data_IF_884202753233
#
_entry.id   IF_884202753233
#
_cell.length_a   1.000
_cell.length_b   1.000
_cell.length_c   1.000
_cell.angle_alpha   90.00
_cell.angle_beta   90.00
_cell.angle_gamma   90.00
#
_symmetry.space_group_name_H-M   'P 1'
#
loop_
_entity.id
_entity.type
_entity.pdbx_description
1 polymer ?
#
# COMPACT_ATOMS: atom_id res chain seq x y z
N UNK A 1 -7.35 19.89 7.77
CA UNK A 1 -5.95 19.53 7.61
C UNK A 1 -6.10 18.49 6.90
N UNK A 2 -6.71 17.18 7.23
CA UNK A 2 -6.31 15.97 6.33
C UNK A 2 -6.99 16.30 5.09
N UNK A 3 -7.87 16.80 4.25
CA UNK A 3 -7.93 17.00 3.30
C UNK A 3 -6.73 17.70 2.74
N UNK A 4 -6.11 18.88 2.91
CA UNK A 4 -4.93 19.14 2.16
C UNK A 4 -4.02 18.47 2.23
N UNK A 5 -3.81 17.79 2.90
CA UNK A 5 -2.69 16.34 2.93
C UNK A 5 -3.08 15.31 1.71
N UNK A 6 -4.46 15.00 2.25
CA UNK A 6 -4.72 13.97 1.12
C UNK A 6 -4.62 14.50 -0.81
N UNK A 7 -5.27 15.80 -0.93
CA UNK A 7 -5.08 16.33 -2.08
C UNK A 7 -2.99 16.59 -2.47
N UNK A 8 -2.63 17.06 -1.28
CA UNK A 8 -0.97 16.76 -1.50
C UNK A 8 -0.26 16.00 -1.52
N UNK A 9 -0.52 14.36 -1.49
CA UNK A 9 -0.47 13.37 -2.26
C UNK A 9 -0.81 12.69 -2.75
N UNK A 10 -1.84 12.62 -3.22
CA UNK A 10 -2.61 12.93 -4.55
C UNK A 10 -1.30 13.35 -5.03
N UNK A 11 -0.99 14.54 -5.49
CA UNK A 11 -0.05 15.13 -6.69
C UNK A 11 1.47 14.67 -6.60
N UNK A 12 1.96 14.61 -4.86
CA UNK A 12 3.17 13.72 -5.20
C UNK A 12 3.80 12.31 -4.91
N UNK A 13 2.24 11.41 -5.43
CA UNK A 13 2.36 9.91 -5.85
C UNK A 13 2.74 10.41 -7.40
N UNK A 14 3.02 11.38 -8.06
CA UNK A 14 3.47 11.54 -9.99
C UNK A 14 4.83 10.75 -10.04
N UNK A 15 5.61 10.35 -9.10
CA UNK A 15 6.68 9.40 -9.60
C UNK A 15 6.37 7.82 -9.58
N UNK A 16 5.42 7.61 -9.02
CA UNK A 16 4.94 6.33 -8.68
C UNK A 16 4.44 5.91 -9.95
N UNK A 17 4.86 4.85 -10.69
CA UNK A 17 4.54 3.93 -11.74
C UNK A 17 3.37 3.45 -11.58
N UNK A 18 2.40 3.33 -11.38
CA UNK A 18 0.86 2.47 -10.91
C UNK A 18 0.56 1.95 -12.10
N UNK A 19 0.79 1.88 -13.30
CA UNK A 19 0.90 1.42 -14.94
C UNK A 19 1.61 0.36 -14.61
N UNK A 20 2.66 0.23 -14.34
CA UNK A 20 3.20 -0.50 -14.34
C UNK A 20 3.12 -1.81 -13.07
N UNK A 21 3.10 -0.88 -12.65
CA UNK A 21 2.75 -2.35 -10.98
C UNK A 21 1.10 -2.97 -10.90
N UNK A 22 0.75 -2.33 -12.16
CA UNK A 22 -0.83 -2.94 -12.51
C UNK A 22 -0.47 -4.14 -13.94
N UNK A 23 0.40 -3.74 -14.30
CA UNK A 23 0.83 -4.80 -15.60
C UNK A 23 1.43 -5.89 -14.92
N UNK A 24 2.33 -5.67 -13.93
CA UNK A 24 2.67 -7.12 -12.88
C UNK A 24 1.56 -7.94 -12.44
N UNK A 25 0.82 -6.98 -11.86
CA UNK A 25 -0.77 -7.55 -10.97
C UNK A 25 -0.82 -8.71 -12.06
N UNK A 26 -1.83 -8.04 -13.34
CA UNK A 26 -2.43 -8.38 -14.44
C UNK A 26 -2.16 -9.33 -14.93
N UNK A 27 -0.51 -9.39 -15.45
CA UNK A 27 0.78 -10.76 -15.86
C UNK A 27 0.02 -11.82 -14.90
N UNK A 28 0.32 -11.65 -13.44
CA UNK A 28 0.10 -12.66 -12.29
C UNK A 28 -1.21 -13.44 -12.33
N UNK A 29 -2.39 -12.36 -12.58
CA UNK A 29 -3.93 -12.95 -12.60
C UNK A 29 -3.78 -13.48 -13.51
N UNK A 30 -3.41 -13.66 -14.91
CA UNK A 30 -3.13 -13.98 -16.01
C UNK A 30 -2.25 -15.59 -15.94
N UNK A 31 -1.23 -15.64 -15.28
CA UNK A 31 -0.81 -16.64 -14.83
C UNK A 31 -1.41 -17.95 -14.35
N UNK A 32 -2.27 -17.21 -13.28
CA UNK A 32 -3.12 -18.20 -12.55
C UNK A 32 -4.18 -18.73 -13.24
N UNK A 33 -4.84 -17.90 -14.46
CA UNK A 33 -6.30 -17.42 -14.80
C UNK A 33 -6.89 -17.46 -14.35
N UNK A 34 -6.82 -16.16 -13.25
CA UNK A 34 -7.66 -15.79 -12.30
C UNK A 34 -8.54 -14.48 -13.39
N UNK A 35 -10.22 -14.62 -13.36
CA UNK A 35 -10.91 -13.47 -13.83
C UNK A 35 -11.70 -12.73 -12.87
N UNK A 36 -11.21 -12.06 -12.11
CA UNK A 36 -12.00 -11.65 -10.59
C UNK A 36 -13.00 -11.03 -11.40
N UNK A 37 -14.88 -11.56 -10.42
CA UNK A 37 -15.47 -10.44 -10.66
C UNK A 37 -15.80 -10.05 -9.20
N UNK A 38 -15.27 -9.82 -8.22
CA UNK A 38 -15.46 -9.76 -6.79
C UNK A 38 -13.59 -8.94 -6.61
N UNK A 39 -13.80 -8.03 -6.14
CA UNK A 39 -12.27 -7.08 -6.23
C UNK A 39 -12.20 -6.44 -4.37
N UNK A 40 -11.24 -6.63 -3.64
CA UNK A 40 -11.26 -5.85 -2.45
C UNK A 40 -9.66 -5.47 -2.34
N UNK A 41 -9.66 -3.99 -2.51
CA UNK A 41 -8.43 -3.20 -2.26
C UNK A 41 -8.33 -2.82 -0.87
N UNK A 42 -7.42 -3.05 -0.26
CA UNK A 42 -7.19 -3.02 0.97
C UNK A 42 -6.03 -1.64 1.08
N UNK A 43 -6.24 -0.48 1.75
CA UNK A 43 -5.18 0.85 1.71
C UNK A 43 -5.74 1.41 0.68
N UNK A 44 -7.23 1.58 -0.41
CA UNK A 44 -7.55 1.94 -1.76
C UNK A 44 -7.13 3.30 -1.74
N UNK A 45 -6.71 4.56 -0.88
CA UNK A 45 -6.25 5.99 -0.48
C UNK A 45 -7.26 6.08 -1.02
N UNK A 46 -6.95 7.33 -2.50
CA UNK A 46 -8.02 7.76 -3.20
C UNK A 46 -8.18 7.15 -4.92
N UNK A 47 -7.79 5.73 -4.86
CA UNK A 47 -7.69 5.16 -6.47
C UNK A 47 -7.14 5.27 -6.82
N UNK A 48 -6.02 5.83 -6.70
CA UNK A 48 -5.04 6.08 -8.17
C UNK A 48 -4.65 4.71 -8.21
N UNK A 49 -4.70 3.04 -8.22
CA UNK A 49 -4.06 2.15 -8.33
C UNK A 49 -5.60 1.15 -9.28
N UNK A 50 -6.42 1.94 -8.38
CA UNK A 50 -8.04 1.16 -8.33
C UNK A 50 -8.34 1.33 -10.31
N UNK A 51 -7.84 2.85 -10.83
CA UNK A 51 -8.09 2.86 -12.10
C UNK A 51 -7.71 2.01 -13.26
N UNK A 52 -7.17 1.20 -12.48
CA UNK A 52 -6.46 -0.27 -13.48
C UNK A 52 -7.21 -1.14 -13.67
N UNK A 53 -8.14 -1.18 -12.15
CA UNK A 53 -8.43 -2.81 -12.10
C UNK A 53 -9.97 -2.52 -12.25
N UNK A 54 -10.70 -1.13 -11.80
CA UNK A 54 -12.20 -1.01 -11.86
C UNK A 54 -12.88 -1.46 -13.40
N UNK A 55 -14.21 -1.44 -12.82
CA UNK A 55 -14.71 -1.78 -14.04
C UNK A 55 -16.42 -2.18 -13.65
N UNK A 56 -17.28 -1.15 -13.90
CA UNK A 56 -18.87 -0.90 -13.56
C UNK A 56 -19.57 -2.27 -13.16
N UNK A 57 -18.86 -3.66 -13.75
CA UNK A 57 -19.54 -4.82 -13.82
C UNK A 57 -19.18 -5.88 -12.50
N UNK A 58 -18.01 -5.22 -12.15
CA UNK A 58 -17.29 -6.18 -11.01
C UNK A 58 -17.75 -5.30 -9.46
N UNK A 59 -18.31 -6.27 -8.92
CA UNK A 59 -18.42 -6.06 -7.40
C UNK A 59 -16.75 -5.37 -6.66
N UNK A 60 -16.86 -4.43 -6.26
CA UNK A 60 -15.26 -3.82 -5.91
C UNK A 60 -15.59 -3.05 -4.77
N UNK A 61 -14.60 -3.51 -3.46
CA UNK A 61 -14.78 -2.89 -2.72
C UNK A 61 -13.37 -2.40 -2.36
N UNK A 62 -12.82 -1.09 -1.62
CA UNK A 62 -11.86 -0.30 -1.03
C UNK A 62 -12.15 -0.20 0.44
N UNK A 63 -10.79 -0.47 1.06
CA UNK A 63 -10.88 -0.36 2.51
C UNK A 63 -10.00 0.88 2.75
N UNK A 64 -9.91 1.71 3.62
CA UNK A 64 -9.10 2.36 3.93
C UNK A 64 -9.23 3.46 5.06
N UNK A 65 -8.15 3.27 6.40
CA UNK A 65 -8.17 4.71 7.30
C UNK A 65 -8.71 5.65 7.25
N UNK A 66 -8.71 6.60 6.44
CA UNK A 66 -8.32 7.78 5.53
C UNK A 66 -9.56 8.38 5.34
N UNK A 67 -10.83 8.84 5.86
CA UNK A 67 -11.73 9.45 5.07
C UNK A 67 -11.46 10.72 3.96
N UNK A 68 -10.99 11.33 4.09
CA UNK A 68 -10.61 12.13 3.35
C UNK A 68 -10.02 11.58 1.90
N UNK A 69 -9.06 10.15 2.06
CA UNK A 69 -8.67 9.55 1.18
C UNK A 69 -9.96 9.13 0.41
N UNK A 70 -10.61 8.50 0.69
CA UNK A 70 -12.35 7.46 0.65
C UNK A 70 -12.81 8.94 -0.25
N UNK A 71 -13.02 9.69 0.38
CA UNK A 71 -13.94 10.99 -0.33
C UNK A 71 -13.22 11.32 -1.36
N UNK A 72 -12.33 11.75 -1.59
CA UNK A 72 -11.23 11.73 -3.03
C UNK A 72 -11.81 10.80 -3.94
N UNK A 73 -11.76 9.27 -3.61
CA UNK A 73 -12.02 7.71 -4.36
C UNK A 73 -13.54 8.08 -4.70
N UNK A 74 -14.45 8.45 -3.79
CA UNK A 74 -15.55 8.39 -4.28
C UNK A 74 -16.19 9.29 -5.67
N UNK A 75 -15.26 10.27 -5.65
CA UNK A 75 -15.59 11.67 -6.58
C UNK A 75 -15.24 11.12 -8.00
N UNK A 76 -14.56 9.41 -7.75
CA UNK A 76 -13.57 9.78 -9.10
C UNK A 76 -14.42 7.91 -9.83
N UNK A 77 -15.01 7.39 -8.51
CA UNK A 77 -15.59 6.08 -8.92
C UNK A 77 -16.80 5.57 -8.21
N UNK A 78 -17.83 5.80 -9.02
CA UNK A 78 -19.03 5.54 -8.33
C UNK A 78 -19.90 4.39 -7.87
N UNK A 79 -19.36 3.64 -8.59
CA UNK A 79 -20.16 1.95 -7.91
C UNK A 79 -18.82 1.12 -7.32
N UNK A 80 -18.55 1.56 -6.40
CA UNK A 80 -17.50 0.96 -5.34
C UNK A 80 -18.41 1.55 -3.81
N UNK A 81 -17.85 0.01 -3.63
CA UNK A 81 -18.62 0.06 -1.71
C UNK A 81 -16.81 0.47 -1.27
N UNK A 82 -17.04 1.97 -0.28
CA UNK A 82 -16.02 1.92 0.21
C UNK A 82 -16.11 2.07 1.99
N UNK A 83 -15.21 1.56 2.19
CA UNK A 83 -14.98 1.40 3.83
C UNK A 83 -13.89 2.02 4.64
N UNK A 84 -14.62 2.57 5.63
CA UNK A 84 -13.98 3.49 5.94
C UNK A 84 -13.20 2.82 7.77
N UNK A 85 -12.40 1.99 7.48
CA UNK A 85 -11.91 1.23 8.78
C UNK A 85 -10.23 1.29 8.72
N UNK A 86 -10.11 0.59 10.29
CA UNK A 86 -8.43 0.35 10.78
C UNK A 86 -8.12 -1.23 10.01
N UNK A 87 -7.31 -1.80 8.68
CA UNK A 87 -7.00 -3.19 8.36
C UNK A 87 -6.89 -4.12 9.60
N UNK A 88 -6.76 -3.45 10.83
CA UNK A 88 -6.41 -4.58 11.99
C UNK A 88 -7.56 -4.74 12.80
N UNK A 89 -8.69 -4.16 12.41
CA UNK A 89 -9.94 -4.69 12.69
C UNK A 89 -11.15 -4.55 11.81
N UNK A 90 -10.57 -5.09 10.52
CA UNK A 90 -11.46 -5.52 9.21
C UNK A 90 -11.83 -6.47 9.86
N UNK A 91 -12.86 -7.38 9.62
CA UNK A 91 -13.91 -8.46 9.35
C UNK A 91 -14.71 -8.58 8.52
N UNK A 92 -14.07 -9.49 7.20
CA UNK A 92 -14.38 -9.44 5.82
C UNK A 92 -15.68 -10.09 6.06
N UNK A 93 -17.15 -9.91 5.41
CA UNK A 93 -18.31 -10.81 5.85
C UNK A 93 -18.74 -11.80 4.22
N UNK A 94 -18.09 -11.43 3.53
CA UNK A 94 -18.23 -11.92 1.45
C UNK A 94 -16.88 -11.94 1.47
N UNK A 95 -17.14 -12.68 0.47
CA UNK A 95 -15.63 -13.51 -0.30
C UNK A 95 -15.61 -12.87 -1.46
N UNK A 96 -14.15 -12.83 -1.74
CA UNK A 96 -13.84 -12.27 -3.26
C UNK A 96 -12.60 -13.17 -4.26
N UNK A 97 -12.77 -12.75 -5.56
CA UNK A 97 -12.03 -13.62 -6.30
C UNK A 97 -10.45 -13.05 -6.31
N UNK A 98 -10.57 -11.79 -5.90
CA UNK A 98 -9.01 -11.35 -5.91
C UNK A 98 -9.35 -10.03 -4.55
N UNK A 99 -8.24 -9.75 -3.51
CA UNK A 99 -7.91 -9.38 -2.77
C UNK A 99 -6.31 -8.87 -3.02
N UNK A 100 -6.42 -7.96 -3.20
CA UNK A 100 -4.90 -6.70 -2.90
C UNK A 100 -4.67 -5.82 -2.34
N UNK A 101 -3.08 -5.23 -1.77
CA UNK A 101 -3.03 -3.59 -1.41
C UNK A 101 -1.39 -3.30 -1.77
N UNK A 102 -1.11 -2.45 -1.91
CA UNK A 102 -0.05 -2.19 -2.94
C UNK A 102 0.38 -0.51 -2.19
N UNK A 103 1.65 -0.25 -2.63
CA UNK A 103 2.10 0.90 -1.52
C UNK A 103 2.36 0.60 -0.08
N UNK A 104 2.88 -0.13 0.17
CA UNK A 104 3.59 -0.65 1.30
C UNK A 104 2.55 -0.44 2.85
N UNK A 105 1.61 -0.51 2.20
CA UNK A 105 0.29 -0.60 3.26
C UNK A 105 0.71 -1.51 4.48
N UNK A 106 1.27 -2.65 4.02
CA UNK A 106 1.46 -3.80 4.77
C UNK A 106 2.41 -3.41 6.10
N UNK A 107 2.94 -2.87 5.69
CA UNK A 107 4.22 -1.70 6.51
C UNK A 107 4.06 -1.28 7.24
N UNK A 108 2.78 -0.47 6.84
CA UNK A 108 2.22 0.35 8.44
C UNK A 108 1.29 -0.40 9.94
N UNK A 109 1.14 -1.72 9.37
CA UNK A 109 1.01 -2.58 10.44
C UNK A 109 2.48 -3.23 11.44
N UNK A 110 2.07 -2.10 12.30
CA UNK A 110 3.35 -2.53 13.41
C UNK A 110 3.01 -3.76 14.16
N UNK A 111 2.31 -4.22 14.80
CA UNK A 111 1.89 -5.41 15.21
C UNK A 111 2.07 -6.82 14.75
N UNK A 112 2.41 -7.30 14.73
CA UNK A 112 2.78 -8.76 14.17
C UNK A 112 1.84 -9.92 13.96
N UNK A 113 0.81 -9.54 15.45
CA UNK A 113 -0.39 -9.98 16.01
C UNK A 113 -1.45 -10.08 15.20
N UNK A 114 -1.72 -8.42 15.01
CA UNK A 114 -2.72 -7.84 14.59
C UNK A 114 -2.70 -8.30 12.79
N UNK A 115 -1.51 -7.95 12.44
CA UNK A 115 -1.03 -8.45 10.86
C UNK A 115 -1.10 -9.98 10.57
N UNK A 116 -0.84 -11.11 11.78
CA UNK A 116 -1.40 -12.24 11.62
C UNK A 116 -2.49 -12.86 11.32
N UNK A 117 -3.29 -12.12 12.42
CA UNK A 117 -4.93 -11.89 12.24
C UNK A 117 -5.59 -11.33 10.89
N UNK A 118 -4.98 -10.57 10.52
CA UNK A 118 -5.72 -9.95 8.94
C UNK A 118 -5.12 -10.67 8.21
N UNK A 119 -4.19 -11.04 7.51
CA UNK A 119 -4.06 -12.50 6.88
C UNK A 119 -4.85 -13.98 6.72
N UNK A 120 -5.46 -14.14 8.05
CA UNK A 120 -6.13 -15.12 8.70
C UNK A 120 -7.71 -14.99 8.14
N UNK A 121 -8.38 -13.77 8.58
CA UNK A 121 -9.50 -13.34 7.99
C UNK A 121 -9.32 -13.31 6.17
N UNK A 122 -8.23 -12.87 5.80
CA UNK A 122 -8.00 -12.38 4.40
C UNK A 122 -8.23 -13.80 3.82
N UNK A 123 -7.14 -14.59 4.21
CA UNK A 123 -7.18 -16.15 3.58
C UNK A 123 -8.53 -16.81 3.25
N UNK A 124 -9.84 -16.69 4.89
CA UNK A 124 -10.83 -17.05 4.69
C UNK A 124 -12.02 -16.65 4.12
N UNK A 125 -11.31 -15.57 3.14
CA UNK A 125 -12.05 -14.96 2.32
C UNK A 125 -11.85 -14.71 0.88
N UNK A 126 -10.86 -15.08 1.00
CA UNK A 126 -10.06 -15.43 -0.56
C UNK A 126 -10.39 -16.51 -1.10
N UNK A 127 -10.95 -16.40 -2.49
CA UNK A 127 -11.46 -17.51 -2.95
C UNK A 127 -10.38 -17.44 -4.61
N UNK A 128 -9.80 -17.09 -4.35
CA UNK A 128 -8.79 -16.92 -5.79
C UNK A 128 -7.24 -16.58 -5.22
N UNK A 129 -6.62 -15.40 -5.71
CA UNK A 129 -5.15 -14.81 -4.91
C UNK A 129 -5.97 -13.47 -3.81
N UNK A 130 -4.69 -13.57 -3.29
CA UNK A 130 -4.34 -12.15 -2.22
C UNK A 130 -3.26 -11.86 -3.04
N UNK A 131 -2.68 -10.51 -3.35
CA UNK A 131 -1.65 -9.92 -3.79
C UNK A 131 -1.45 -8.65 -3.16
N UNK A 132 -0.04 -8.22 -2.40
CA UNK A 132 0.54 -7.30 -1.83
C UNK A 132 1.69 -7.32 -1.78
N UNK A 133 2.14 -6.00 -1.82
CA UNK A 133 3.50 -5.34 -1.61
C UNK A 133 4.18 -4.94 0.12
N UNK A 134 5.46 -4.67 0.07
CA UNK A 134 6.03 -4.27 1.11
C UNK A 134 7.13 -3.76 0.65
N UNK A 135 7.86 -2.51 1.53
CA UNK A 135 9.06 -2.36 1.35
C UNK A 135 9.78 -3.07 1.81
N UNK A 136 11.20 -3.25 1.07
CA UNK A 136 11.75 -4.81 1.73
C UNK A 136 12.89 -4.05 2.72
N UNK A 137 13.35 -4.89 3.65
CA UNK A 137 14.61 -4.51 4.47
C UNK A 137 15.65 -3.71 3.86
N UNK A 138 16.06 -4.16 2.71
CA UNK A 138 16.98 -3.52 1.74
C UNK A 138 16.49 -1.54 1.69
N UNK A 139 15.40 -1.36 1.41
CA UNK A 139 14.89 -0.48 1.30
C UNK A 139 15.02 0.40 2.14
N UNK A 140 14.26 -0.05 3.64
CA UNK A 140 13.71 0.83 4.60
C UNK A 140 15.77 0.66 5.36
N UNK A 141 16.11 0.18 5.16
CA UNK A 141 17.46 0.35 5.96
C UNK A 141 18.54 0.62 4.91
N UNK A 142 18.86 0.64 4.11
CA UNK A 142 19.81 0.92 3.28
C UNK A 142 19.65 2.08 2.74
N UNK A 143 18.55 1.97 2.19
CA UNK A 143 18.00 3.17 0.62
C UNK A 143 17.70 4.46 1.81
N UNK A 144 16.41 4.27 2.30
CA UNK A 144 15.78 5.18 3.10
C UNK A 144 16.58 5.55 4.61
N UNK A 145 16.67 4.46 5.51
CA UNK A 145 17.71 4.27 6.55
C UNK A 145 17.68 5.62 7.66
N UNK A 146 18.72 6.26 8.38
CA UNK A 146 18.69 7.43 8.55
C UNK A 146 19.05 8.66 7.73
N UNK A 147 18.39 8.55 6.17
CA UNK A 147 18.57 9.36 5.28
C UNK A 147 17.60 10.77 5.44
N UNK A 148 18.41 11.76 5.01
CA UNK A 148 16.85 12.89 4.85
C UNK A 148 17.39 13.34 3.19
N UNK A 149 16.35 13.62 2.91
CA UNK A 149 15.49 13.91 1.36
C UNK A 149 14.63 15.12 1.12
N UNK A 150 15.32 16.14 0.54
CA UNK A 150 14.96 17.64 0.14
C UNK A 150 14.42 17.17 -1.54
N UNK A 151 12.86 18.22 -1.70
CA UNK A 151 12.26 17.66 -2.93
C UNK A 151 11.58 18.85 -3.30
N UNK A 152 11.28 19.62 -4.38
CA UNK A 152 10.70 20.92 -4.53
C UNK A 152 10.02 20.22 -6.30
N UNK A 153 8.34 20.27 -6.25
CA UNK A 153 7.93 20.04 -7.04
C UNK A 153 6.89 20.94 -7.01
N UNK A 154 6.35 21.55 -8.15
CA UNK A 154 5.64 22.96 -8.60
C UNK A 154 5.87 23.91 -7.61
N UNK A 155 4.87 24.44 -6.48
CA UNK A 155 4.60 25.22 -5.69
C UNK A 155 4.72 24.50 -4.18
N UNK A 156 5.43 23.15 -4.25
CA UNK A 156 5.34 22.37 -2.77
C UNK A 156 6.70 22.47 -2.75
N UNK A 157 7.63 22.66 -1.80
CA UNK A 157 9.04 22.36 -1.18
C UNK A 157 9.11 21.10 0.17
N UNK A 158 9.29 20.05 0.23
CA UNK A 158 9.39 19.16 1.27
C UNK A 158 10.57 18.87 1.40
N UNK A 159 10.58 18.79 2.75
CA UNK A 159 11.95 17.83 3.70
C UNK A 159 11.16 16.56 4.44
N UNK A 160 11.89 15.49 4.07
CA UNK A 160 11.51 13.95 4.54
C UNK A 160 12.87 13.32 5.06
N UNK A 161 12.89 13.24 6.62
CA UNK A 161 14.02 12.98 7.63
C UNK A 161 13.60 11.55 8.38
N UNK A 162 14.44 10.78 7.80
CA UNK A 162 13.70 9.45 8.33
C UNK A 162 14.63 8.95 9.69
N UNK A 163 14.19 7.85 10.25
CA UNK A 163 15.12 7.92 11.38
C UNK A 163 14.58 6.31 11.54
N UNK A 164 15.88 5.00 11.66
CA UNK A 164 15.62 3.33 11.88
C UNK A 164 15.48 3.32 13.00
N UNK A 165 14.91 2.29 13.69
CA UNK A 165 15.35 2.10 14.99
C UNK A 165 15.28 0.63 15.06
N UNK A 166 16.76 0.05 15.13
CA UNK A 166 16.98 -1.20 14.89
C UNK A 166 16.51 -2.34 16.17
N UNK A 167 16.41 -1.88 17.29
CA UNK A 167 15.83 -2.90 18.07
C UNK A 167 14.65 -3.15 18.05
N UNK A 168 13.81 -2.00 17.55
CA UNK A 168 12.33 -2.32 17.60
C UNK A 168 11.95 -2.49 16.01
N UNK A 169 13.19 -2.67 14.74
CA UNK A 169 12.43 -2.80 13.35
C UNK A 169 11.38 -2.03 12.90
N UNK A 170 11.67 -0.96 13.50
CA UNK A 170 10.70 0.81 13.25
C UNK A 170 11.83 1.19 12.19
N UNK A 171 11.04 2.64 11.61
CA UNK A 171 11.26 3.58 10.59
C UNK A 171 10.24 4.85 10.78
N UNK A 172 10.54 5.67 11.56
CA UNK A 172 9.73 6.95 11.56
C UNK A 172 10.02 7.84 10.23
N UNK A 173 8.97 8.56 9.49
CA UNK A 173 9.03 9.12 8.45
C UNK A 173 8.80 10.71 9.03
N UNK A 174 9.47 12.04 9.07
CA UNK A 174 9.27 13.13 9.76
C UNK A 174 8.81 13.59 8.02
N UNK A 175 7.94 14.27 7.68
CA UNK A 175 7.63 14.90 6.36
C UNK A 175 7.21 16.30 6.40
N UNK A 176 7.70 17.12 6.44
CA UNK A 176 7.03 18.80 6.04
C UNK A 176 6.73 19.62 4.88
N UNK A 177 5.63 19.67 4.94
CA UNK A 177 6.01 20.42 3.49
C UNK A 177 5.27 21.36 3.57
N UNK A 178 6.11 22.76 2.61
CA UNK A 178 5.70 24.00 2.49
C UNK A 178 4.98 24.32 1.17
N UNK A 179 3.83 24.43 1.36
CA UNK A 179 2.81 24.57 0.20
C UNK A 179 2.76 26.22 0.01
N UNK A 180 3.24 26.82 -1.48
CA UNK A 180 3.42 28.17 -1.31
C UNK A 180 2.02 29.01 -1.92
N UNK A 181 1.52 29.81 -1.08
CA UNK A 181 0.69 30.78 -1.29
C UNK A 181 0.44 31.61 -2.25
N UNK A 182 -0.40 31.86 -2.56
CA UNK A 182 -1.07 33.07 -3.72
C UNK A 182 0.26 34.68 -3.47
N UNK A 183 -0.15 35.08 -1.94
CA UNK A 183 0.95 35.76 -1.68
C UNK A 183 2.42 35.61 -1.39
N UNK A 184 3.29 34.74 -1.85
CA UNK A 184 4.09 34.57 -1.97
C UNK A 184 5.04 33.77 -0.02
N UNK A 185 3.86 33.66 0.65
CA UNK A 185 3.73 33.19 2.12
C UNK A 185 3.67 31.58 1.88
N UNK A 186 4.26 30.65 2.53
CA UNK A 186 4.35 29.06 2.83
C UNK A 186 3.26 28.58 3.80
N UNK A 187 2.23 27.81 3.41
CA UNK A 187 2.02 26.97 4.26
C UNK A 187 1.98 26.15 5.24
N UNK A 188 2.77 25.17 6.26
CA UNK A 188 3.26 23.99 6.71
C UNK A 188 2.48 23.38 6.79
N UNK A 189 3.00 22.01 6.31
CA UNK A 189 1.84 21.05 7.03
C UNK A 189 2.91 19.93 7.24
N UNK A 190 2.70 18.84 8.77
CA UNK A 190 3.58 18.09 9.08
C UNK A 190 3.17 16.70 9.05
N UNK A 191 3.09 15.96 8.60
CA UNK A 191 2.88 14.34 8.41
C UNK A 191 4.13 13.37 9.03
N UNK A 192 3.59 12.79 10.11
CA UNK A 192 4.59 11.26 10.49
C UNK A 192 4.05 10.24 10.47
N UNK A 193 4.92 9.70 9.70
CA UNK A 193 4.20 7.63 9.13
C UNK A 193 5.22 7.01 10.33
N UNK A 194 4.94 5.92 10.73
CA UNK A 194 5.87 4.91 10.69
C UNK A 194 5.60 3.31 10.13
N UNK A 195 6.58 2.90 9.86
CA UNK A 195 6.66 1.49 9.03
C UNK A 195 7.29 0.45 9.99
N UNK A 196 7.03 -0.89 9.92
CA UNK A 196 7.50 -1.97 10.29
C UNK A 196 8.79 -2.50 9.26
N UNK A 197 9.82 -2.87 9.49
CA UNK A 197 10.14 -3.49 8.74
C UNK A 197 10.53 -5.02 8.83
N UNK A 198 9.59 -5.58 7.77
CA UNK A 198 9.69 -6.53 8.18
C UNK A 198 10.71 -7.66 7.13
N UNK A 199 11.14 -8.77 7.78
CA UNK A 199 11.72 -9.40 6.65
C UNK A 199 10.71 -10.46 5.59
N UNK A 200 11.60 -10.67 4.68
CA UNK A 200 10.16 -11.32 3.89
C UNK A 200 10.08 -12.80 4.26
N UNK A 201 11.10 -13.58 5.08
CA UNK A 201 10.68 -14.40 5.83
C UNK A 201 9.52 -14.83 7.03
N UNK A 202 9.81 -13.61 7.49
CA UNK A 202 8.80 -13.43 8.82
C UNK A 202 7.21 -13.38 8.15
N UNK A 203 7.29 -12.58 6.83
CA UNK A 203 5.98 -12.33 6.24
C UNK A 203 5.35 -13.88 5.64
N UNK A 204 6.28 -13.99 5.02
CA UNK A 204 6.16 -15.82 4.41
C UNK A 204 5.61 -16.54 5.63
N UNK A 205 6.43 -16.93 7.05
CA UNK A 205 5.85 -17.95 8.01
C UNK A 205 4.61 -17.49 8.29
N UNK A 206 3.91 -16.05 8.28
CA UNK A 206 2.84 -15.33 8.65
C UNK A 206 1.99 -16.33 8.05
N UNK A 207 2.09 -15.64 6.73
CA UNK A 207 1.01 -16.29 5.33
C UNK A 207 0.98 -18.08 5.55
N UNK A 208 2.21 -18.20 5.59
CA UNK A 208 1.74 -19.79 6.07
C UNK A 208 0.79 -20.42 7.51
N UNK A 209 1.20 -19.76 8.49
CA UNK A 209 0.62 -19.70 9.58
C UNK A 209 -1.04 -19.34 9.38
N UNK A 210 -1.36 -18.32 8.36
CA UNK A 210 -2.86 -17.94 7.94
C UNK A 210 -3.70 -19.23 7.31
N UNK A 211 -3.49 -19.95 6.69
CA UNK A 211 -3.72 -20.57 5.75
C UNK A 211 -3.41 -21.00 4.15
N UNK A 212 -2.44 -19.90 4.13
CA UNK A 212 -2.36 -19.88 2.21
C UNK A 212 -1.29 -21.18 2.27
N UNK A 213 -1.59 -22.11 1.22
CA UNK A 213 -0.65 -23.08 0.56
C UNK A 213 0.53 -22.89 -0.32
N UNK A 214 0.25 -21.49 -0.60
CA UNK A 214 1.55 -21.31 -1.77
C UNK A 214 1.50 -19.92 -1.57
N UNK A 215 2.86 -19.53 -1.37
CA UNK A 215 3.29 -18.16 -1.50
C UNK A 215 4.46 -17.68 -2.96
N UNK A 216 4.41 -17.13 -3.52
CA UNK A 216 5.20 -16.28 -4.18
C UNK A 216 5.57 -14.82 -4.30
N UNK A 217 7.19 -14.89 -4.11
CA UNK A 217 7.50 -14.10 -3.94
C UNK A 217 8.84 -13.13 -5.35
N UNK A 218 8.58 -11.69 -5.60
CA UNK A 218 8.66 -11.43 -6.60
C UNK A 218 9.49 -9.85 -6.68
N UNK A 219 10.29 -9.69 -7.30
CA UNK A 219 10.58 -7.97 -7.45
C UNK A 219 9.58 -7.34 -8.20
N UNK A 220 8.73 -6.17 -7.41
CA UNK A 220 7.66 -5.73 -7.91
C UNK A 220 7.67 -4.78 -9.11
N UNK A 221 9.31 -4.12 -9.14
CA UNK A 221 9.55 -3.18 -10.21
C UNK A 221 9.78 -3.36 -11.72
N UNK A 222 10.53 -4.73 -10.78
CA UNK A 222 10.82 -5.77 -12.43
C UNK A 222 9.68 -6.60 -13.01
N UNK A 223 8.86 -7.11 -12.20
CA UNK A 223 8.03 -8.55 -11.96
C UNK A 223 8.98 -9.61 -12.14
N UNK A 224 10.40 -9.67 -11.60
CA UNK A 224 11.20 -11.38 -12.08
C UNK A 224 11.83 -11.67 -10.35
N UNK A 225 12.47 -12.51 -10.51
CA UNK A 225 13.38 -13.01 -9.21
C UNK A 225 13.44 -12.01 -8.03
N UNK A 226 13.91 -12.36 -6.69
CA UNK A 226 14.34 -11.19 -5.95
C UNK A 226 16.01 -10.85 -6.04
N UNK A 227 16.00 -10.30 -5.89
CA UNK A 227 17.41 -9.93 -5.89
C UNK A 227 18.09 -8.73 -4.64
N UNK A 228 19.46 -9.03 -4.00
CA UNK A 228 19.80 -8.83 -2.65
C UNK A 228 19.47 -7.00 -2.75
N UNK A 229 19.12 -6.53 -3.53
CA UNK A 229 18.91 -4.69 -3.57
C UNK A 229 17.34 -4.78 -4.24
N UNK A 230 16.53 -5.14 -4.31
CA UNK A 230 15.26 -5.49 -4.50
C UNK A 230 14.39 -4.64 -3.64
N UNK A 231 14.44 -3.52 -3.18
CA UNK A 231 13.41 -2.26 -2.87
C UNK A 231 11.63 -2.60 -2.60
N UNK A 232 10.98 -3.39 -3.14
CA UNK A 232 9.76 -3.65 -3.21
C UNK A 232 9.28 -4.77 -3.71
N UNK A 233 9.02 -5.78 -2.48
CA UNK A 233 8.46 -7.07 -3.13
C UNK A 233 7.23 -6.97 -2.95
N UNK A 234 6.68 -8.18 -4.77
CA UNK A 234 5.04 -8.15 -4.36
C UNK A 234 5.16 -9.78 -4.00
N UNK A 235 4.01 -9.79 -3.02
CA UNK A 235 4.27 -11.62 -2.27
C UNK A 235 2.26 -11.51 -3.38
N UNK A 236 2.40 -13.40 -3.79
CA UNK A 236 1.14 -13.74 -4.31
C UNK A 236 1.09 -14.77 -3.73
N UNK A 237 0.06 -14.74 -3.09
CA UNK A 237 -0.48 -16.03 -1.90
C UNK A 237 -1.38 -16.60 -2.66
N UNK A 238 -2.19 -17.66 -2.37
CA UNK A 238 -3.19 -18.49 -2.99
C UNK A 238 -3.46 -20.12 -2.41
#
# INVERSE_FOLDING_TARGET
MYKEFAYIYDKLTFDIDYEKYSEVIKKELKKLAIKPKSILELGIGSGNMTKYFYNSSLNYTGVDLSKDMLEICADKFHNITLINEDLCQLQLTENYDFIFSTLDTINYILDSEKLQNLFSNINENCKGVFMFDINTPYKLIEVMGNNHFVYEYEDIFYTWVNQYYEDDNLIDFYIDFFVKNEDNSYQRIRENQTEKVYSLDAIRFMLYNSGFNAVKIIDFDTGKSLEDYTQRALFICY
#
